data_IF_198914001113
#
_entry.id   IF_198914001113
#
_cell.length_a   1.000
_cell.length_b   1.000
_cell.length_c   1.000
_cell.angle_alpha   90.00
_cell.angle_beta   90.00
_cell.angle_gamma   90.00
#
_symmetry.space_group_name_H-M   'P 1'
#
loop_
_entity.id
_entity.type
_entity.pdbx_description
1 polymer ?
#
# COMPACT_ATOMS: atom_id res chain seq x y z
N UNK A 1 7.87 5.88 9.96
CA UNK A 1 7.71 7.29 10.17
C UNK A 1 9.05 7.70 9.24
N UNK A 2 10.14 6.94 9.16
CA UNK A 2 11.41 7.51 8.50
C UNK A 2 11.11 7.57 7.42
N UNK A 3 10.42 6.64 6.26
CA UNK A 3 10.23 6.87 4.98
C UNK A 3 9.50 8.11 4.61
N UNK A 4 8.20 8.51 5.54
CA UNK A 4 7.79 10.35 5.60
C UNK A 4 8.86 11.17 5.79
N UNK A 5 9.91 11.30 6.07
CA UNK A 5 11.60 12.27 6.91
C UNK A 5 12.15 11.63 5.93
N UNK A 6 12.75 10.60 5.54
CA UNK A 6 13.50 10.64 4.19
C UNK A 6 13.30 10.75 2.87
N UNK A 7 12.32 10.71 2.94
CA UNK A 7 11.50 10.54 1.48
C UNK A 7 10.91 12.18 0.71
N UNK A 8 10.17 12.45 1.92
CA UNK A 8 9.27 13.87 1.76
C UNK A 8 9.87 14.59 2.58
N UNK A 9 10.84 14.77 3.33
CA UNK A 9 11.36 15.73 4.57
C UNK A 9 10.46 16.37 5.22
N UNK A 10 9.08 15.75 5.66
CA UNK A 10 7.90 15.90 6.18
C UNK A 10 8.06 16.54 6.98
N UNK A 11 8.99 17.00 7.83
CA UNK A 11 9.75 17.41 9.41
C UNK A 11 10.42 17.64 9.65
N UNK A 12 10.55 19.09 10.19
CA UNK A 12 12.20 19.69 10.85
C UNK A 12 12.58 17.95 11.45
N UNK A 13 14.63 18.60 11.54
CA UNK A 13 15.01 17.72 12.58
C UNK A 13 14.58 17.26 13.56
N UNK A 14 14.25 18.58 14.20
CA UNK A 14 13.72 19.04 15.53
C UNK A 14 12.59 18.19 15.96
N UNK A 15 11.26 18.34 15.38
CA UNK A 15 10.11 17.79 14.77
C UNK A 15 10.26 16.60 15.07
N UNK A 16 11.50 15.74 14.40
CA UNK A 16 10.71 14.40 14.18
C UNK A 16 11.82 13.53 15.02
N UNK A 17 12.52 14.42 15.81
CA UNK A 17 13.38 13.92 17.32
C UNK A 17 12.94 13.56 18.15
N UNK A 18 11.48 15.14 18.48
CA UNK A 18 10.47 14.94 19.53
C UNK A 18 9.57 13.78 19.40
N UNK A 19 9.09 13.73 18.00
CA UNK A 19 8.00 12.55 17.68
C UNK A 19 8.85 10.81 18.09
N UNK A 20 10.37 10.81 17.81
CA UNK A 20 11.04 9.04 17.91
C UNK A 20 11.00 9.28 19.98
N UNK A 21 11.37 10.38 20.18
CA UNK A 21 11.61 10.45 21.57
C UNK A 21 10.14 10.01 22.71
N UNK A 22 9.16 10.83 21.89
CA UNK A 22 7.99 10.32 22.54
C UNK A 22 7.35 9.13 22.76
N UNK A 23 8.10 7.84 22.13
CA UNK A 23 7.74 6.69 21.81
C UNK A 23 6.14 6.37 21.44
N UNK A 24 5.64 7.49 20.71
CA UNK A 24 4.26 7.42 20.14
C UNK A 24 3.93 5.71 19.72
N UNK A 25 2.38 5.45 20.30
CA UNK A 25 2.01 4.09 19.40
C UNK A 25 1.97 4.60 18.16
N UNK A 26 1.67 3.54 16.91
CA UNK A 26 1.62 3.25 15.75
C UNK A 26 0.31 4.61 15.33
N UNK A 27 -0.66 4.22 16.00
CA UNK A 27 -2.27 5.46 15.38
C UNK A 27 -1.63 6.63 15.80
N UNK A 28 -0.78 7.37 16.92
CA UNK A 28 -0.47 8.54 17.61
C UNK A 28 0.45 9.11 16.30
N UNK A 29 1.06 8.21 15.84
CA UNK A 29 2.43 8.32 14.73
C UNK A 29 1.64 8.81 13.35
N UNK A 30 0.81 8.22 13.12
CA UNK A 30 -0.11 8.54 11.84
C UNK A 30 -1.30 9.14 11.76
N UNK A 31 -1.38 9.71 13.02
CA UNK A 31 -2.65 11.08 13.32
C UNK A 31 -1.70 12.38 13.10
N UNK A 32 -0.49 12.23 13.74
CA UNK A 32 1.14 13.43 13.45
C UNK A 32 1.20 13.78 11.93
N UNK A 33 1.41 12.64 11.13
CA UNK A 33 2.01 12.56 9.59
C UNK A 33 0.75 12.82 9.05
N UNK A 34 -0.79 12.40 9.35
CA UNK A 34 -1.91 12.91 8.68
C UNK A 34 -2.00 14.42 8.85
N UNK A 35 -2.01 15.20 9.72
CA UNK A 35 -2.17 16.08 10.47
C UNK A 35 -1.54 17.20 9.23
N UNK A 36 -0.06 16.78 9.78
CA UNK A 36 1.42 17.34 8.79
C UNK A 36 1.09 17.60 7.28
N UNK A 37 0.40 16.25 6.71
CA UNK A 37 0.13 16.41 5.51
C UNK A 37 -0.91 17.33 4.88
N UNK A 38 -2.01 17.52 5.46
CA UNK A 38 -2.82 17.88 5.63
C UNK A 38 -2.94 19.78 5.74
N UNK A 39 -1.87 20.01 6.21
CA UNK A 39 -1.21 21.79 6.88
C UNK A 39 -0.38 21.99 5.40
N UNK A 40 -0.25 20.74 4.63
CA UNK A 40 0.43 20.99 3.09
C UNK A 40 -0.86 21.07 2.23
N UNK A 41 -2.15 20.71 2.45
CA UNK A 41 -2.82 20.67 1.49
C UNK A 41 -2.76 19.37 0.40
N UNK A 42 -2.11 18.53 1.34
CA UNK A 42 -1.87 17.11 0.67
C UNK A 42 -2.85 16.12 1.35
N UNK A 43 -3.15 14.88 0.79
CA UNK A 43 -3.91 13.38 1.04
C UNK A 43 -2.79 12.66 1.39
N UNK A 44 -2.44 11.85 2.79
CA UNK A 44 -1.72 10.86 3.27
C UNK A 44 -2.62 10.06 2.40
N UNK A 45 -1.45 9.27 1.69
CA UNK A 45 -1.51 7.91 1.24
C UNK A 45 -0.52 6.86 1.94
N UNK A 46 -1.26 5.56 2.04
CA UNK A 46 -0.74 4.23 2.71
C UNK A 46 -0.78 3.73 2.13
N UNK A 47 0.21 2.29 1.47
CA UNK A 47 0.41 1.33 1.15
C UNK A 47 0.61 0.27 1.94
N UNK A 48 -0.74 -0.19 1.95
CA UNK A 48 -0.09 -1.75 2.73
C UNK A 48 0.34 -3.09 1.61
N UNK A 49 0.88 -4.13 2.82
CA UNK A 49 1.12 -5.52 1.79
C UNK A 49 0.14 -6.37 2.83
N UNK A 50 -0.44 -6.57 2.29
CA UNK A 50 -1.96 -7.15 2.66
C UNK A 50 -1.58 -9.15 3.13
N UNK A 51 -0.45 -9.26 1.78
CA UNK A 51 -0.54 -11.01 2.09
C UNK A 51 0.28 -10.93 3.41
N UNK A 52 0.99 -10.52 3.92
CA UNK A 52 1.35 -10.48 5.41
C UNK A 52 0.12 -11.25 6.73
N UNK A 53 -1.24 -10.21 6.47
CA UNK A 53 -2.44 -10.73 6.78
C UNK A 53 -3.03 -12.17 6.28
N UNK A 54 -2.89 -12.33 4.80
CA UNK A 54 -3.63 -13.51 4.62
C UNK A 54 -2.40 -14.41 4.26
N UNK A 55 -1.47 -14.74 4.08
CA UNK A 55 -0.35 -15.69 3.85
C UNK A 55 0.20 -15.92 4.89
N UNK A 56 0.58 -14.59 5.54
CA UNK A 56 1.25 -15.17 6.65
C UNK A 56 2.73 -14.93 6.76
N UNK A 57 3.46 -14.24 5.51
CA UNK A 57 4.75 -14.69 5.02
C UNK A 57 5.51 -13.38 4.97
N UNK A 58 6.89 -12.84 5.75
CA UNK A 58 7.31 -14.11 6.01
C UNK A 58 7.70 -14.62 7.46
N UNK A 59 6.89 -14.00 8.55
CA UNK A 59 7.10 -13.81 10.16
C UNK A 59 5.61 -14.36 10.89
N UNK A 60 4.82 -14.35 10.51
CA UNK A 60 3.69 -15.03 11.43
C UNK A 60 2.99 -15.75 10.59
N UNK A 61 2.20 -16.21 11.47
CA UNK A 61 0.46 -17.25 10.42
C UNK A 61 -0.56 -16.29 10.28
N UNK A 62 -1.30 -16.57 9.25
CA UNK A 62 -2.17 -15.30 8.33
C UNK A 62 -3.21 -15.65 9.54
N UNK A 63 -3.89 -14.27 9.51
CA UNK A 63 -5.13 -13.93 10.40
C UNK A 63 -6.16 -13.69 9.49
N UNK A 64 -6.04 -13.73 8.30
CA UNK A 64 -7.11 -13.59 7.03
C UNK A 64 -8.14 -12.43 7.23
N UNK A 65 -7.57 -11.39 7.82
CA UNK A 65 -8.16 -9.81 7.99
C UNK A 65 -7.39 -8.91 7.72
N UNK A 66 -8.02 -7.80 6.77
CA UNK A 66 -7.03 -6.81 6.67
C UNK A 66 -6.96 -5.68 8.10
N UNK A 67 -5.98 -6.23 8.78
CA UNK A 67 -5.23 -5.64 10.05
C UNK A 67 -5.47 -4.09 10.16
N UNK A 68 -4.96 -3.88 9.10
CA UNK A 68 -4.26 -2.39 8.89
C UNK A 68 -5.46 -1.32 8.55
N UNK A 69 -6.83 -1.69 7.83
CA UNK A 69 -7.89 -1.16 7.71
C UNK A 69 -8.52 -1.40 8.66
N UNK A 70 -8.56 -1.95 9.01
CA UNK A 70 -9.44 -2.05 10.76
C UNK A 70 -9.49 -0.99 11.51
N UNK A 71 -7.51 -0.95 11.62
CA UNK A 71 -6.94 -0.03 12.90
C UNK A 71 -7.34 1.06 12.70
N UNK A 72 -7.16 1.66 10.99
CA UNK A 72 -6.90 2.83 10.99
C UNK A 72 -8.38 3.67 10.72
N UNK A 73 -9.51 2.71 10.39
CA UNK A 73 -10.76 3.18 10.34
C UNK A 73 -11.58 3.53 11.68
N UNK A 74 -11.01 3.15 12.34
CA UNK A 74 -11.13 3.54 13.66
C UNK A 74 -10.78 4.84 14.19
N UNK A 75 -10.29 5.77 13.37
CA UNK A 75 -9.75 7.21 14.40
C UNK A 75 -9.78 7.80 12.67
N UNK A 76 -9.73 7.59 11.56
CA UNK A 76 -9.73 8.07 10.57
C UNK A 76 -11.06 8.05 9.58
N UNK A 77 -11.44 8.84 8.65
CA UNK A 77 -11.93 8.54 7.42
C UNK A 77 -10.94 8.09 6.27
N UNK A 78 -11.17 6.10 6.35
CA UNK A 78 -10.32 5.72 5.51
C UNK A 78 -11.20 5.95 4.03
N UNK A 79 -10.16 6.03 2.90
CA UNK A 79 -10.84 5.71 1.19
C UNK A 79 -9.64 4.21 1.44
N UNK A 80 -10.79 3.17 0.93
CA UNK A 80 -9.42 2.04 0.69
C UNK A 80 -9.51 1.41 -1.19
N UNK A 81 -8.44 1.35 -1.64
CA UNK A 81 -8.72 0.53 -2.99
C UNK A 81 -7.76 -0.24 -2.92
N UNK A 82 -7.88 -1.96 -3.12
CA UNK A 82 -7.78 -3.10 -3.41
C UNK A 82 -7.04 -3.51 -5.12
N UNK A 83 -5.94 -3.36 -5.53
CA UNK A 83 -5.01 -3.82 -6.26
C UNK A 83 -5.19 -5.55 -6.35
N UNK A 84 -5.79 -6.14 -7.33
CA UNK A 84 -5.83 -7.45 -7.49
C UNK A 84 -4.80 -8.22 -8.67
N UNK A 85 -4.20 -9.02 -9.03
CA UNK A 85 -3.62 -9.24 -9.91
C UNK A 85 -4.22 -11.09 -9.94
N UNK A 86 -3.90 -11.38 -11.32
CA UNK A 86 -3.71 -13.18 -11.80
C UNK A 86 -3.12 -13.86 -10.62
N UNK A 87 -3.65 -14.78 -9.41
CA UNK A 87 -3.18 -15.08 -8.71
C UNK A 87 -1.65 -16.07 -9.01
N UNK A 88 -1.90 -16.50 -9.91
CA UNK A 88 -0.85 -17.64 -11.12
C UNK A 88 0.46 -16.54 -11.45
N UNK A 89 -0.15 -16.07 -11.62
CA UNK A 89 1.10 -14.54 -11.71
C UNK A 89 1.44 -13.78 -10.78
N UNK A 90 0.93 -13.79 -9.51
CA UNK A 90 0.68 -12.94 -8.40
C UNK A 90 1.88 -14.45 -7.80
N UNK A 91 1.63 -15.01 -7.48
CA UNK A 91 2.62 -16.01 -6.94
C UNK A 91 3.78 -16.12 -7.55
N UNK A 92 4.17 -16.73 -8.68
CA UNK A 92 5.61 -16.11 -9.36
C UNK A 92 6.11 -15.16 -9.22
N UNK A 93 5.85 -14.08 -9.57
CA UNK A 93 6.42 -12.75 -9.17
C UNK A 93 6.92 -12.93 -7.69
N UNK A 94 5.82 -13.25 -6.17
CA UNK A 94 6.38 -13.44 -4.95
C UNK A 94 7.65 -14.30 -5.10
N UNK A 95 7.95 -15.30 -5.97
CA UNK A 95 8.79 -16.33 -6.11
C UNK A 95 10.35 -15.98 -6.25
N UNK A 96 10.02 -14.66 -7.55
CA UNK A 96 10.96 -14.37 -8.41
C UNK A 96 11.73 -13.13 -7.79
N UNK A 97 10.66 -12.20 -7.15
CA UNK A 97 11.32 -10.94 -6.64
C UNK A 97 11.08 -10.60 -5.34
N UNK A 98 10.65 -11.35 -4.37
CA UNK A 98 10.61 -11.78 -2.78
C UNK A 98 11.64 -12.26 -2.23
N UNK A 99 12.78 -11.86 -1.92
CA UNK A 99 13.40 -12.53 -1.28
C UNK A 99 13.70 -13.50 0.09
N UNK A 100 12.20 -12.69 0.69
CA UNK A 100 11.91 -13.14 1.83
C UNK A 100 11.17 -14.31 1.32
N UNK A 101 10.29 -14.55 0.46
CA UNK A 101 8.94 -15.54 0.07
C UNK A 101 9.66 -16.69 0.14
N UNK A 102 9.43 -17.80 1.05
CA UNK A 102 10.08 -19.00 0.67
C UNK A 102 9.69 -19.87 -0.40
N UNK A 103 10.85 -20.04 -1.43
CA UNK A 103 11.26 -20.73 -2.44
C UNK A 103 10.22 -22.33 -2.36
N UNK A 104 10.07 -22.73 -1.57
CA UNK A 104 8.91 -24.41 -1.30
C UNK A 104 7.52 -23.90 -0.65
N UNK A 105 7.30 -22.45 -0.45
CA UNK A 105 5.77 -21.88 -0.73
C UNK A 105 4.96 -22.79 -1.38
N UNK A 106 3.63 -23.89 -1.17
CA UNK A 106 3.06 -24.18 -1.76
C UNK A 106 1.71 -23.03 -2.69
N UNK A 107 1.43 -23.32 -3.79
CA UNK A 107 0.75 -22.59 -4.49
C UNK A 107 -0.52 -22.93 -4.23
N UNK A 108 -1.04 -24.16 -3.73
CA UNK A 108 -2.43 -24.20 -3.17
C UNK A 108 -2.51 -23.45 -1.75
N UNK A 109 -1.17 -23.32 -1.01
CA UNK A 109 -1.47 -22.42 0.21
C UNK A 109 -1.55 -21.20 0.18
N UNK A 110 -1.16 -20.90 -0.75
CA UNK A 110 -1.26 -19.10 -1.64
C UNK A 110 -2.51 -19.43 -2.17
N UNK A 111 -3.51 -19.39 -2.89
CA UNK A 111 -4.84 -19.43 -3.04
C UNK A 111 -5.39 -19.92 -1.79
N UNK A 112 -5.25 -20.34 -1.05
CA UNK A 112 -5.81 -20.29 -0.16
C UNK A 112 -6.16 -18.58 0.88
N UNK A 113 -4.99 -18.29 1.16
CA UNK A 113 -4.79 -17.19 1.50
C UNK A 113 -5.10 -16.09 0.40
N UNK A 114 -5.28 -15.89 -0.49
CA UNK A 114 -5.97 -15.23 -2.02
C UNK A 114 -7.40 -15.50 -1.76
N UNK A 115 -8.17 -16.26 -1.66
CA UNK A 115 -9.14 -16.93 -1.49
C UNK A 115 -10.05 -16.01 -0.21
N UNK A 116 -9.30 -15.90 1.30
CA UNK A 116 -9.69 -15.57 2.06
C UNK A 116 -9.72 -13.73 2.02
N UNK A 117 -8.38 -13.13 1.03
CA UNK A 117 -8.23 -11.46 0.68
C UNK A 117 -9.35 -11.18 -0.62
N UNK A 118 -9.63 -11.72 -1.56
CA UNK A 118 -10.79 -11.46 -2.35
C UNK A 118 -12.12 -11.76 -1.81
N UNK A 119 -12.18 -12.37 -0.55
CA UNK A 119 -13.64 -12.50 0.23
C UNK A 119 -13.70 -10.97 1.22
N UNK A 120 -12.70 -10.79 1.85
CA UNK A 120 -12.65 -9.80 2.11
C UNK A 120 -12.84 -8.11 1.55
N UNK A 121 -12.19 -8.32 0.42
CA UNK A 121 -12.20 -6.88 -0.32
C UNK A 121 -13.67 -6.92 -0.82
N UNK A 122 -14.12 -5.22 -0.77
CA UNK A 122 -14.95 -4.52 -1.38
C UNK A 122 -14.80 -4.63 -2.75
N UNK A 123 -15.45 -5.06 -3.82
CA UNK A 123 -15.35 -4.99 -5.37
C UNK A 123 -15.68 -3.64 -6.01
N UNK A 124 -15.92 -3.04 -5.25
CA UNK A 124 -16.67 -1.57 -6.09
C UNK A 124 -15.03 -0.71 -5.55
N UNK A 125 -14.39 -1.13 -5.04
CA UNK A 125 -12.81 -0.10 -4.78
C UNK A 125 -11.91 -1.41 -5.27
N UNK A 126 -11.84 -2.15 -6.48
CA UNK A 126 -11.05 -2.93 -6.34
C UNK A 126 -10.69 -2.43 -8.59
N UNK A 127 -9.09 -2.78 -8.16
CA UNK A 127 -8.58 -2.82 -9.34
C UNK A 127 -7.54 -3.64 -9.83
N UNK A 128 -7.91 -4.50 -10.97
CA UNK A 128 -6.55 -5.42 -11.70
C UNK A 128 -5.34 -4.72 -12.08
N UNK A 129 -4.76 -5.30 -11.54
CA UNK A 129 -3.30 -5.29 -12.17
C UNK A 129 -3.23 -5.14 -13.91
N UNK A 130 -4.28 -6.18 -14.87
CA UNK A 130 -4.05 -6.48 -15.66
C UNK A 130 -4.78 -5.48 -16.92
N UNK A 131 -6.36 -4.77 -15.63
CA UNK A 131 -6.90 -3.35 -16.51
C UNK A 131 -5.46 -2.41 -16.26
N UNK A 132 -5.06 -1.72 -15.24
CA UNK A 132 -4.29 -1.10 -14.97
C UNK A 132 -3.14 -1.10 -16.34
N UNK A 133 -2.53 -2.33 -16.49
CA UNK A 133 -1.63 -2.18 -17.40
C UNK A 133 -1.94 -1.74 -19.11
N UNK A 134 -2.93 -2.01 -19.41
CA UNK A 134 -3.81 -2.14 -20.56
C UNK A 134 -4.50 -0.70 -21.08
N UNK A 135 -5.07 -0.15 -19.66
CA UNK A 135 -5.20 0.97 -19.93
C UNK A 135 -4.79 1.82 -18.56
N UNK A 136 -3.82 2.50 -18.32
CA UNK A 136 -3.30 3.16 -17.23
C UNK A 136 -4.62 4.60 -17.22
N UNK A 137 -4.66 5.61 -17.96
CA UNK A 137 -5.55 6.26 -18.18
C UNK A 137 -6.61 6.22 -17.48
N UNK A 138 -7.42 5.13 -18.19
CA UNK A 138 -8.93 5.14 -17.61
C UNK A 138 -8.30 4.82 -16.19
N UNK A 139 -8.14 3.55 -15.78
CA UNK A 139 -7.87 2.76 -14.45
C UNK A 139 -6.95 4.04 -13.26
N UNK A 140 -6.18 4.99 -13.18
CA UNK A 140 -6.26 6.04 -13.08
C UNK A 140 -7.29 7.31 -12.89
N UNK A 141 -7.53 7.40 -13.60
CA UNK A 141 -9.40 8.18 -13.54
C UNK A 141 -9.96 7.63 -12.54
N UNK A 142 -10.45 6.09 -12.55
CA UNK A 142 -11.20 5.25 -11.56
C UNK A 142 -10.20 5.64 -10.33
N UNK A 143 -9.22 5.11 -10.22
CA UNK A 143 -8.86 5.26 -8.63
C UNK A 143 -8.86 6.86 -8.59
N UNK A 144 -8.23 7.67 -9.06
CA UNK A 144 -8.81 8.83 -8.59
C UNK A 144 -10.21 9.38 -7.50
N UNK A 145 -10.98 8.81 -8.64
CA UNK A 145 -12.53 9.25 -8.43
C UNK A 145 -12.79 8.52 -7.17
N UNK A 146 -12.56 7.25 -6.62
CA UNK A 146 -12.70 6.17 -5.83
C UNK A 146 -11.75 7.11 -4.51
N UNK A 147 -10.76 7.07 -4.40
CA UNK A 147 -10.18 8.18 -3.79
C UNK A 147 -10.32 9.93 -3.46
N UNK A 148 -10.71 10.10 -4.06
CA UNK A 148 -11.06 11.89 -4.11
C UNK A 148 -9.77 12.72 -4.17
N UNK A 149 -9.58 12.29 -5.23
CA UNK A 149 -8.21 13.06 -5.58
C UNK A 149 -8.20 13.47 -7.23
N UNK A 150 -7.63 14.90 -7.43
CA UNK A 150 -7.43 15.03 -8.77
C UNK A 150 -6.81 14.21 -9.97
N UNK A 151 -7.30 14.11 -10.93
CA UNK A 151 -6.19 13.39 -12.11
C UNK A 151 -5.10 13.98 -12.30
N UNK A 152 -3.73 13.47 -12.38
CA UNK A 152 -2.70 14.10 -12.89
C UNK A 152 -2.34 13.39 -14.55
N UNK A 153 -2.73 14.40 -15.53
CA UNK A 153 -2.72 14.06 -17.03
C UNK A 153 -0.98 13.59 -17.34
N UNK A 154 -0.31 14.21 -16.87
CA UNK A 154 1.49 14.23 -16.55
C UNK A 154 1.83 13.19 -15.83
N UNK A 155 1.29 12.05 -15.31
CA UNK A 155 1.68 11.67 -14.55
C UNK A 155 2.59 10.49 -15.14
N UNK A 156 2.95 10.10 -16.44
CA UNK A 156 3.92 9.92 -16.93
C UNK A 156 5.23 10.23 -16.11
N UNK A 157 5.06 11.47 -16.70
CA UNK A 157 6.39 12.31 -16.58
C UNK A 157 6.95 12.37 -15.22
N UNK A 158 5.91 12.35 -14.32
CA UNK A 158 6.08 12.40 -12.49
C UNK A 158 6.53 11.13 -12.65
N UNK A 159 6.34 10.22 -12.87
CA UNK A 159 6.63 8.59 -12.69
C UNK A 159 7.94 8.11 -12.98
N UNK A 160 8.86 8.72 -13.77
CA UNK A 160 10.16 8.59 -14.11
C UNK A 160 10.92 9.46 -13.51
N UNK A 161 9.82 10.51 -12.36
CA UNK A 161 11.23 10.79 -11.48
C UNK A 161 11.36 10.56 -10.52
N UNK A 162 10.16 9.67 -10.22
CA UNK A 162 9.89 9.07 -8.19
C UNK A 162 10.37 8.22 -8.29
N UNK A 163 12.09 7.83 -7.93
CA UNK A 163 12.31 6.04 -7.77
C UNK A 163 12.20 6.72 -5.92
N UNK A 164 11.38 6.03 -5.73
CA UNK A 164 11.00 5.70 -4.11
C UNK A 164 10.95 4.38 -3.94
N UNK A 165 10.34 3.48 -4.60
CA UNK A 165 10.77 2.19 -3.96
C UNK A 165 11.24 1.00 -4.67
N UNK A 166 12.04 0.16 -4.70
CA UNK A 166 12.75 -0.45 -5.43
C UNK A 166 11.91 -0.95 -6.84
N UNK A 167 12.14 -1.55 -7.36
CA UNK A 167 11.31 -2.02 -8.76
C UNK A 167 11.34 -0.59 -9.87
N UNK A 168 11.81 0.51 -9.73
CA UNK A 168 12.07 1.68 -10.81
C UNK A 168 12.58 1.45 -12.08
N UNK A 169 13.12 -0.01 -12.37
CA UNK A 169 13.48 -0.51 -13.73
C UNK A 169 12.30 -0.97 -14.11
N UNK A 170 11.25 -0.66 -14.75
CA UNK A 170 10.53 -0.94 -15.58
C UNK A 170 11.11 -1.29 -16.83
N UNK A 171 11.44 -2.72 -16.70
CA UNK A 171 11.84 -3.34 -17.91
C UNK A 171 11.20 -3.12 -19.50
#
# INVERSE_FOLDING_TARGET
>A
LYQFQNWYKLFSTDEFKRIEENNLNFLKKIKTINNKVKDQNKILVIRDWSFIDYLGQPYVDPIYKNTLFELLNKQFDVKNLFLIRDPLEMFLSCLKNLDFFPKNYSFDKFLVGYDYFIKDISLVNTITFEKFTIDPDKTLKKISNILNFKFDPNYLDNFKKIKITGDGEAS
#
